data_IF_234420393339
#
_entry.id   IF_234420393339
#
_cell.length_a   1.000
_cell.length_b   1.000
_cell.length_c   1.000
_cell.angle_alpha   90.00
_cell.angle_beta   90.00
_cell.angle_gamma   90.00
#
_symmetry.space_group_name_H-M   'P 1'
#
loop_
_entity.id
_entity.type
_entity.pdbx_description
1 polymer ?
#
# COMPACT_ATOMS: atom_id res chain seq x y z
N UNK A 1 7.25 24.76 23.08
CA UNK A 1 5.95 24.37 22.69
C UNK A 1 6.65 22.97 21.93
N UNK A 2 5.27 22.50 21.24
CA UNK A 2 5.49 21.19 20.33
C UNK A 2 6.71 20.87 19.06
N UNK A 3 7.42 21.98 18.94
CA UNK A 3 8.75 21.99 17.71
C UNK A 3 9.86 21.24 18.63
N UNK A 4 10.46 20.56 17.60
CA UNK A 4 12.21 19.52 18.35
C UNK A 4 13.07 20.91 17.96
N UNK A 5 13.88 21.06 18.97
CA UNK A 5 15.43 21.82 18.89
C UNK A 5 15.60 21.80 17.14
N UNK A 6 14.99 21.14 16.18
CA UNK A 6 15.66 21.20 14.61
C UNK A 6 14.71 22.11 13.79
N UNK A 7 13.20 21.65 14.29
CA UNK A 7 11.84 22.38 12.80
C UNK A 7 12.37 24.10 13.31
N UNK A 8 11.98 24.46 12.33
CA UNK A 8 11.88 25.58 12.26
C UNK A 8 10.10 25.73 11.86
N UNK A 9 9.69 25.12 11.18
CA UNK A 9 8.30 25.12 11.30
C UNK A 9 8.01 23.29 10.89
N UNK A 10 6.76 23.02 11.36
CA UNK A 10 6.54 21.49 11.37
C UNK A 10 4.89 21.26 10.75
N UNK A 11 4.43 20.82 9.89
CA UNK A 11 2.92 20.63 9.52
C UNK A 11 2.92 19.35 9.72
N UNK A 12 1.55 18.19 10.60
CA UNK A 12 1.32 17.49 10.40
C UNK A 12 -0.34 17.02 9.90
N UNK A 13 -0.03 15.71 9.08
CA UNK A 13 -1.54 16.05 8.10
C UNK A 13 -1.63 14.32 9.52
N UNK A 14 -3.28 14.74 9.54
CA UNK A 14 -3.91 13.20 10.90
C UNK A 14 -5.01 13.51 9.87
N UNK A 15 -5.14 11.82 9.65
CA UNK A 15 -6.14 11.35 9.14
C UNK A 15 -7.22 10.77 10.68
N UNK A 16 -8.64 11.10 9.83
CA UNK A 16 -9.77 10.71 10.63
C UNK A 16 -9.89 9.14 11.01
N UNK A 17 -10.12 8.51 12.17
CA UNK A 17 -9.74 7.46 12.47
C UNK A 17 -11.80 7.07 13.26
N UNK A 18 -12.32 6.59 12.26
CA UNK A 18 -14.07 5.85 12.68
C UNK A 18 -14.33 5.16 13.95
N UNK A 19 -13.27 4.08 13.89
CA UNK A 19 -13.04 3.19 15.39
C UNK A 19 -13.43 3.79 15.99
N UNK A 20 -12.03 4.63 16.35
CA UNK A 20 -11.32 5.41 17.42
C UNK A 20 -12.00 6.85 17.70
N UNK A 21 -12.86 7.67 16.65
CA UNK A 21 -13.66 8.77 16.67
C UNK A 21 -12.32 9.97 16.84
N UNK A 22 -11.37 9.53 16.20
CA UNK A 22 -10.55 11.17 16.06
C UNK A 22 -9.34 11.00 15.34
N UNK A 23 -8.71 12.00 15.53
CA UNK A 23 -7.47 12.26 14.06
C UNK A 23 -6.46 12.11 14.85
N UNK A 24 -5.50 11.11 13.98
CA UNK A 24 -4.28 10.81 14.14
C UNK A 24 -3.30 10.79 13.37
N UNK A 25 -1.73 11.69 13.90
CA UNK A 25 -0.69 11.65 12.61
C UNK A 25 -0.59 10.44 12.07
N UNK A 26 -0.35 10.68 10.75
CA UNK A 26 0.25 10.14 9.75
C UNK A 26 0.88 10.77 9.39
N UNK A 27 1.43 12.18 9.25
CA UNK A 27 2.70 12.47 7.83
C UNK A 27 3.14 13.68 8.39
N UNK A 28 4.22 13.65 9.12
CA UNK A 28 4.85 15.36 9.29
C UNK A 28 5.92 15.69 8.50
N UNK A 29 5.75 16.62 8.27
CA UNK A 29 6.39 17.53 7.33
C UNK A 29 7.19 19.03 8.35
N UNK A 30 8.84 18.67 7.78
CA UNK A 30 9.27 20.05 8.72
C UNK A 30 10.63 20.72 8.11
N UNK A 31 10.32 21.69 8.08
CA UNK A 31 11.53 22.44 7.71
C UNK A 31 12.68 23.05 8.30
N UNK A 32 13.97 22.53 8.58
CA UNK A 32 14.90 22.47 9.26
C UNK A 32 15.87 23.39 9.33
N UNK A 33 15.70 24.59 8.03
CA UNK A 33 16.64 25.25 7.46
C UNK A 33 17.63 24.83 7.75
N UNK A 34 18.70 25.71 7.70
CA UNK A 34 20.12 25.18 8.06
C UNK A 34 20.72 24.76 9.18
N UNK A 35 19.94 24.51 10.49
CA UNK A 35 19.70 23.70 11.29
C UNK A 35 20.90 22.77 11.64
N UNK A 36 20.39 22.11 10.59
CA UNK A 36 21.15 20.50 10.58
C UNK A 36 22.24 20.11 9.88
N UNK A 37 22.02 21.09 8.52
CA UNK A 37 23.23 21.83 7.63
C UNK A 37 24.44 22.21 8.17
N UNK A 38 24.29 23.01 9.45
CA UNK A 38 25.69 23.69 10.33
C UNK A 38 26.32 22.66 10.90
N UNK A 39 25.39 21.92 11.52
CA UNK A 39 25.92 20.74 12.31
C UNK A 39 26.95 19.83 11.23
N UNK A 40 26.40 19.67 10.31
CA UNK A 40 26.68 18.63 9.36
C UNK A 40 27.58 19.28 8.27
N UNK A 41 28.09 20.59 8.32
CA UNK A 41 29.14 21.23 7.76
C UNK A 41 28.63 21.15 5.92
N UNK A 42 27.23 21.00 5.64
CA UNK A 42 26.68 21.19 4.07
C UNK A 42 26.62 22.42 3.86
N UNK A 43 27.35 22.90 3.04
CA UNK A 43 27.89 23.77 2.39
C UNK A 43 26.96 24.38 1.19
N UNK A 44 26.40 25.27 0.72
CA UNK A 44 26.27 25.99 -0.61
C UNK A 44 27.02 26.31 -1.09
N UNK A 45 27.81 26.36 -1.92
CA UNK A 45 28.83 26.60 -3.13
C UNK A 45 28.60 27.74 -4.09
N UNK A 46 29.21 28.77 -3.81
CA UNK A 46 28.72 29.71 -4.76
C UNK A 46 30.26 29.90 -5.67
N UNK A 47 30.33 30.03 -6.99
CA UNK A 47 31.44 29.80 -7.80
C UNK A 47 32.04 30.94 -7.80
N UNK A 48 31.38 32.51 -7.97
CA UNK A 48 31.53 34.01 -8.33
C UNK A 48 31.82 34.70 -7.31
N UNK A 49 31.50 34.41 -5.54
CA UNK A 49 31.75 35.27 -4.91
C UNK A 49 32.80 35.17 -3.66
N UNK A 50 33.72 35.64 -3.42
CA UNK A 50 34.70 35.22 -2.27
C UNK A 50 33.43 36.01 -1.11
N UNK A 51 33.04 34.93 -0.30
CA UNK A 51 32.11 35.61 0.38
C UNK A 51 32.77 35.14 1.90
N UNK A 52 32.48 36.50 2.69
CA UNK A 52 32.87 36.41 3.96
C UNK A 52 32.44 35.50 4.91
N UNK A 53 31.14 34.84 4.86
CA UNK A 53 30.73 33.61 5.62
C UNK A 53 30.01 32.86 4.80
N UNK A 54 30.39 31.69 5.02
CA UNK A 54 30.01 30.17 4.42
C UNK A 54 28.68 30.37 4.79
N UNK A 55 27.62 30.28 3.77
CA UNK A 55 26.24 29.84 3.57
C UNK A 55 25.75 28.12 3.72
N UNK A 56 24.92 27.67 4.20
CA UNK A 56 24.41 26.79 4.27
C UNK A 56 23.11 26.22 3.50
N UNK A 57 22.93 24.96 3.15
CA UNK A 57 22.02 24.83 2.67
C UNK A 57 20.52 24.41 3.81
N UNK A 58 19.39 24.66 2.68
CA UNK A 58 18.27 24.29 3.94
C UNK A 58 17.75 22.83 4.00
N UNK A 59 17.59 22.14 5.09
CA UNK A 59 17.01 20.63 5.02
C UNK A 59 15.26 20.30 5.53
N UNK A 60 14.83 19.66 4.44
CA UNK A 60 13.46 19.59 4.49
C UNK A 60 13.57 18.22 4.84
N UNK A 61 12.30 17.53 5.59
CA UNK A 61 12.08 16.10 6.01
C UNK A 61 10.57 16.30 5.99
N UNK A 62 10.30 14.90 5.74
CA UNK A 62 8.74 14.31 5.65
C UNK A 62 8.95 12.68 5.59
N UNK A 63 7.96 12.41 6.45
CA UNK A 63 7.31 10.96 6.49
C UNK A 63 5.91 11.12 5.45
N UNK A 64 5.84 10.80 4.38
CA UNK A 64 5.03 10.64 3.34
C UNK A 64 3.78 9.26 4.07
N UNK A 65 4.85 7.86 4.18
CA UNK A 65 3.84 7.35 4.69
C UNK A 65 4.28 6.44 5.80
N UNK A 66 4.16 6.65 7.00
CA UNK A 66 4.17 5.52 8.36
C UNK A 66 3.37 4.44 8.35
N UNK A 67 3.18 2.92 7.31
CA UNK A 67 2.83 2.36 6.34
C UNK A 67 2.20 1.86 7.79
N UNK A 68 2.56 1.28 9.00
CA UNK A 68 1.36 0.45 9.71
C UNK A 68 0.05 1.36 9.98
N UNK A 69 0.36 2.65 10.24
CA UNK A 69 -0.56 3.48 10.39
C UNK A 69 -1.42 3.70 9.49
N UNK A 70 -1.02 3.78 8.48
CA UNK A 70 -1.54 4.09 7.21
C UNK A 70 -2.93 2.88 6.85
N UNK A 71 -1.65 1.65 7.22
CA UNK A 71 -2.62 0.77 7.33
C UNK A 71 -3.75 0.50 8.29
N UNK A 72 -4.06 0.94 9.36
CA UNK A 72 -5.03 1.08 10.01
C UNK A 72 -5.65 2.33 9.68
N UNK A 73 -5.36 3.44 9.50
CA UNK A 73 -6.39 4.14 8.86
C UNK A 73 -7.19 3.72 7.35
N UNK A 74 -6.62 2.98 6.52
CA UNK A 74 -7.11 1.91 5.83
C UNK A 74 -8.08 1.32 6.18
N UNK A 75 -7.90 0.47 7.08
CA UNK A 75 -8.46 -0.92 7.72
C UNK A 75 -9.82 -0.40 8.34
N UNK A 76 -9.91 1.00 9.04
CA UNK A 76 -10.65 1.73 9.13
C UNK A 76 -12.12 2.01 8.86
N UNK A 77 -11.36 2.83 7.60
CA UNK A 77 -11.99 3.93 6.61
C UNK A 77 -12.81 3.03 5.76
N UNK A 78 -11.80 2.01 5.42
CA UNK A 78 -12.61 0.74 4.18
C UNK A 78 -13.64 -0.51 4.64
N UNK A 79 -13.49 -0.57 5.85
CA UNK A 79 -14.43 -1.75 6.51
C UNK A 79 -15.89 -1.35 6.37
N UNK A 80 -16.19 -2.94 5.41
CA UNK A 80 -17.82 -3.22 4.70
C UNK A 80 -17.94 -4.58 5.85
N UNK A 81 -19.10 -4.71 5.87
CA UNK A 81 -20.04 -6.24 6.44
C UNK A 81 -19.27 -7.04 5.68
N UNK A 82 -18.74 -7.07 4.47
CA UNK A 82 -18.06 -8.14 3.79
C UNK A 82 -16.26 -8.56 3.73
N UNK A 83 -15.58 -7.01 4.63
CA UNK A 83 -14.36 -7.16 4.57
C UNK A 83 -13.58 -5.70 4.52
N UNK A 84 -12.47 -5.88 3.93
CA UNK A 84 -12.40 -4.30 4.29
C UNK A 84 -11.84 -4.28 2.57
N UNK A 85 -12.30 -3.12 1.84
CA UNK A 85 -12.38 -2.54 0.33
C UNK A 85 -10.77 -2.26 -0.12
N UNK A 86 -10.29 -2.84 -0.81
CA UNK A 86 -8.91 -2.03 -1.07
C UNK A 86 -8.87 -1.00 -2.36
N UNK A 87 -8.10 0.26 -1.23
CA UNK A 87 -8.70 1.76 -1.68
C UNK A 87 -7.72 1.40 -3.66
N UNK A 88 -8.32 1.91 -4.29
CA UNK A 88 -8.80 1.41 -5.97
C UNK A 88 -7.14 1.40 -6.51
N UNK A 89 -6.18 2.72 -5.81
CA UNK A 89 -4.63 2.70 -6.19
C UNK A 89 -4.05 1.78 -5.79
N UNK A 90 -4.46 0.89 -4.57
CA UNK A 90 -3.51 0.10 -4.18
C UNK A 90 -3.90 -1.44 -4.81
N UNK A 91 -5.17 -1.53 -6.07
CA UNK A 91 -5.53 -2.53 -6.15
C UNK A 91 -4.45 -3.46 -7.19
N UNK A 92 -3.62 -2.74 -8.00
CA UNK A 92 -2.84 -2.99 -9.02
C UNK A 92 -1.76 -3.49 -8.08
N UNK A 93 -1.47 -3.49 -7.32
CA UNK A 93 -0.11 -4.12 -6.47
C UNK A 93 -0.82 -4.89 -4.95
N UNK A 94 -1.75 -5.21 -5.15
CA UNK A 94 -2.52 -6.73 -4.82
C UNK A 94 -2.58 -7.74 -5.25
N UNK A 95 -2.24 -9.01 -4.68
CA UNK A 95 -2.53 -10.42 -5.59
C UNK A 95 -4.26 -10.49 -6.09
N UNK A 96 -3.87 -10.92 -7.35
CA UNK A 96 -5.52 -11.19 -7.68
C UNK A 96 -6.30 -12.21 -7.43
N UNK A 97 -7.24 -11.56 -7.24
CA UNK A 97 -9.14 -11.94 -6.46
C UNK A 97 -9.10 -11.84 -4.94
N UNK A 98 -8.16 -10.80 -4.51
CA UNK A 98 -7.95 -10.14 -2.70
C UNK A 98 -8.91 -8.65 -2.63
N UNK A 99 -9.90 -9.00 -3.63
CA UNK A 99 -10.73 -7.78 -2.71
C UNK A 99 -12.12 -7.86 -2.95
N UNK A 100 -13.08 -8.06 -1.39
CA UNK A 100 -12.59 -7.31 -0.42
C UNK A 100 -11.48 -8.39 0.39
N UNK A 101 -10.64 -7.68 0.65
CA UNK A 101 -9.47 -8.39 1.84
C UNK A 101 -10.85 -8.94 3.03
N UNK A 102 -10.26 -10.16 3.46
CA UNK A 102 -11.36 -10.93 4.40
C UNK A 102 -12.76 -11.79 4.15
N UNK A 103 -13.17 -11.08 2.89
CA UNK A 103 -14.48 -11.52 2.93
C UNK A 103 -14.51 -13.17 2.53
N UNK A 104 -15.99 -13.31 2.73
CA UNK A 104 -16.30 -14.86 2.60
C UNK A 104 -15.60 -15.52 0.96
N UNK A 105 -14.66 -15.61 0.53
CA UNK A 105 -14.44 -16.86 -0.31
C UNK A 105 -15.83 -17.57 -0.51
N UNK A 106 -16.70 -17.37 -2.09
CA UNK A 106 -17.53 -18.35 -2.67
C UNK A 106 -16.42 -19.43 -3.23
N UNK A 107 -17.43 -20.27 -2.71
CA UNK A 107 -15.96 -21.82 -3.22
C UNK A 107 -16.36 -22.17 -4.22
N UNK A 108 -15.59 -21.30 -5.53
CA UNK A 108 -15.80 -21.42 -6.75
C UNK A 108 -15.33 -23.00 -7.15
N UNK A 109 -16.16 -23.75 -6.95
CA UNK A 109 -16.11 -25.51 -7.71
C UNK A 109 -15.13 -25.50 -8.84
N UNK A 110 -14.31 -25.45 -9.03
CA UNK A 110 -13.72 -25.86 -10.10
C UNK A 110 -14.25 -27.16 -10.82
N UNK A 111 -15.62 -26.86 -11.81
CA UNK A 111 -15.87 -27.72 -12.70
C UNK A 111 -14.97 -27.74 -13.83
N UNK A 112 -14.00 -28.87 -13.84
CA UNK A 112 -13.33 -28.88 -14.71
C UNK A 112 -14.69 -29.29 -16.23
N UNK A 113 -14.19 -28.45 -16.78
CA UNK A 113 -15.01 -28.70 -18.58
C UNK A 113 -14.24 -29.85 -18.97
N UNK A 114 -14.31 -30.93 -18.98
CA UNK A 114 -13.86 -32.43 -19.25
C UNK A 114 -14.90 -33.07 -20.14
N UNK A 115 -15.85 -32.45 -20.58
CA UNK A 115 -16.73 -33.33 -21.33
C UNK A 115 -16.50 -33.06 -22.86
N UNK A 116 -15.80 -34.16 -22.99
CA UNK A 116 -15.20 -34.91 -24.48
C UNK A 116 -15.27 -35.68 -24.49
N UNK A 117 -14.70 -37.15 -23.93
CA UNK A 117 -14.48 -38.34 -24.06
C UNK A 117 -15.52 -39.49 -23.75
N UNK A 118 -16.30 -38.87 -22.70
CA UNK A 118 -16.94 -40.51 -21.85
C UNK A 118 -18.03 -41.23 -22.77
N UNK A 119 -18.26 -40.30 -23.92
CA UNK A 119 -19.55 -41.01 -24.93
C UNK A 119 -18.99 -41.36 -26.01
N UNK A 120 -17.19 -41.71 -26.32
CA UNK A 120 -16.81 -42.10 -27.23
C UNK A 120 -16.47 -43.61 -26.84
N UNK A 121 -16.24 -43.42 -25.37
CA UNK A 121 -15.81 -44.65 -24.86
C UNK A 121 -16.99 -46.08 -24.51
N UNK A 122 -17.86 -45.61 -24.00
CA UNK A 122 -18.92 -46.10 -24.00
C UNK A 122 -19.81 -46.59 -25.19
N UNK A 123 -19.92 -45.85 -26.21
CA UNK A 123 -20.06 -46.21 -27.57
C UNK A 123 -18.92 -47.48 -28.37
N UNK A 124 -17.76 -47.35 -27.86
CA UNK A 124 -16.24 -48.39 -28.31
C UNK A 124 -16.25 -49.73 -27.38
N UNK A 125 -17.44 -49.69 -26.55
CA UNK A 125 -17.69 -51.25 -25.26
C UNK A 125 -18.53 -51.47 -26.13
N UNK A 126 -19.63 -50.96 -26.76
CA UNK A 126 -20.95 -51.90 -27.06
C UNK A 126 -20.20 -52.11 -27.98
N UNK A 127 -19.76 -52.36 -29.39
CA UNK A 127 -19.33 -52.66 -30.16
C UNK A 127 -18.26 -54.43 -30.21
N UNK A 128 -17.87 -54.38 -28.73
CA UNK A 128 -16.89 -55.62 -28.38
C UNK A 128 -17.61 -56.82 -28.02
N UNK A 129 -19.16 -56.85 -28.18
CA UNK A 129 -19.70 -58.27 -27.32
C UNK A 129 -19.61 -59.25 -28.38
N UNK A 130 -18.76 -60.04 -28.66
CA UNK A 130 -18.96 -61.51 -29.00
C UNK A 130 -19.79 -62.09 -30.04
N UNK A 131 -19.60 -62.27 -31.49
CA UNK A 131 -20.35 -63.23 -32.29
C UNK A 131 -19.78 -64.72 -31.77
N UNK A 132 -20.94 -64.97 -31.24
CA UNK A 132 -20.73 -66.54 -30.84
C UNK A 132 -20.17 -67.40 -32.22
N UNK A 133 -18.99 -68.59 -31.54
CA UNK A 133 -18.87 -70.03 -32.12
C UNK A 133 -18.36 -70.43 -31.29
#
# INVERSE_FOLDING_TARGET
GSLNHAASKKLDLEAWFPGSGAFRELVSCSNCTDYQARRLRIRYGQTKKMMDKVEFVHMLNATMCATTRTICAILENYQTEEGVQVPEKLRDFMPPGEHPLGGKQEEGGKKKRGGGNQRVLEEQMQNMGVNSA
#
